data_IF_124114711735
#
_entry.id   IF_124114711735
#
_cell.length_a   1.000
_cell.length_b   1.000
_cell.length_c   1.000
_cell.angle_alpha   90.00
_cell.angle_beta   90.00
_cell.angle_gamma   90.00
#
_symmetry.space_group_name_H-M   'P 1'
#
loop_
_entity.id
_entity.type
_entity.pdbx_description
1 polymer ?
#
# COMPACT_ATOMS: atom_id res chain seq x y z
N UNK A 1 -21.23 -2.75 -12.57
CA UNK A 1 -20.75 -1.58 -11.80
C UNK A 1 -19.26 -1.45 -11.34
N UNK A 2 -18.49 -1.17 -11.68
CA UNK A 2 -17.25 -0.25 -11.87
C UNK A 2 -16.93 -1.24 -10.24
N UNK A 3 -15.84 -1.73 -10.10
CA UNK A 3 -15.21 -1.92 -8.58
C UNK A 3 -14.83 -1.01 -7.94
N UNK A 4 -14.91 -0.43 -6.75
CA UNK A 4 -14.63 0.82 -6.19
C UNK A 4 -12.63 -0.02 -5.85
N UNK A 5 -12.49 1.77 -5.66
CA UNK A 5 -10.91 2.28 -5.30
C UNK A 5 -10.76 2.49 -3.81
N UNK A 6 -9.88 1.53 -3.50
CA UNK A 6 -9.94 1.86 -1.68
C UNK A 6 -7.89 3.41 -1.97
N UNK A 7 -8.22 3.96 -1.28
CA UNK A 7 -6.92 4.70 -0.93
C UNK A 7 -6.75 5.28 0.39
N UNK A 8 -5.79 5.19 0.66
CA UNK A 8 -4.76 4.64 1.56
C UNK A 8 -4.13 6.05 2.42
N UNK A 9 -3.88 6.85 3.05
CA UNK A 9 -3.14 7.61 3.29
C UNK A 9 -2.31 7.65 4.18
N UNK A 10 -0.80 7.69 4.04
CA UNK A 10 -0.23 7.85 5.08
C UNK A 10 -0.18 6.17 6.12
N UNK A 11 -1.02 4.85 5.74
CA UNK A 11 -1.71 4.48 6.35
C UNK A 11 -0.58 3.12 7.17
N UNK A 12 0.68 3.00 6.65
CA UNK A 12 1.69 2.45 7.41
C UNK A 12 2.41 2.91 8.42
N UNK A 13 2.61 4.50 8.19
CA UNK A 13 2.87 5.00 9.23
C UNK A 13 2.58 4.78 10.91
N UNK A 14 0.95 4.53 10.77
CA UNK A 14 0.22 4.62 11.95
C UNK A 14 0.02 3.08 12.67
N UNK A 15 0.81 2.16 12.36
CA UNK A 15 0.70 0.46 12.83
C UNK A 15 1.85 -0.06 12.83
N UNK A 16 1.91 -0.83 14.16
CA UNK A 16 3.03 -1.69 14.29
C UNK A 16 2.93 -2.33 13.16
N UNK A 17 3.88 -3.46 13.21
CA UNK A 17 4.26 -4.56 12.32
C UNK A 17 3.10 -5.64 12.10
N UNK A 18 2.47 -6.12 12.93
CA UNK A 18 1.61 -6.94 13.19
C UNK A 18 0.12 -6.08 12.37
N UNK A 19 0.25 -5.17 13.20
CA UNK A 19 -1.40 -4.90 12.36
C UNK A 19 -1.06 -4.14 10.93
N UNK A 20 0.26 -4.19 9.95
CA UNK A 20 0.38 -3.10 8.91
C UNK A 20 0.34 -4.28 8.02
N UNK A 21 0.87 -6.21 8.69
CA UNK A 21 0.11 -7.55 7.99
C UNK A 21 -0.96 -7.70 7.78
N UNK A 22 -1.76 -7.64 8.93
CA UNK A 22 -3.19 -7.80 8.99
C UNK A 22 -4.01 -7.10 7.92
N UNK A 23 -3.63 -5.88 7.89
CA UNK A 23 -4.43 -4.75 7.21
C UNK A 23 -4.02 -5.23 5.66
N UNK A 24 -3.13 -5.78 5.23
CA UNK A 24 -2.68 -6.19 3.62
C UNK A 24 -3.24 -7.29 3.17
N UNK A 25 -3.22 -8.18 4.72
CA UNK A 25 -4.28 -9.68 4.30
C UNK A 25 -5.92 -9.39 4.38
N UNK A 26 -6.01 -8.48 5.03
CA UNK A 26 -7.59 -8.15 4.84
C UNK A 26 -7.43 -7.18 3.39
N UNK A 27 -6.97 -6.13 2.62
CA UNK A 27 -6.95 -5.83 1.64
C UNK A 27 -6.85 -6.67 0.06
N UNK A 28 -6.02 -7.83 0.50
CA UNK A 28 -6.09 -8.93 -0.25
C UNK A 28 -7.39 -9.59 -0.50
N UNK A 29 -7.83 -9.94 0.66
CA UNK A 29 -9.23 -10.88 0.62
C UNK A 29 -10.32 -10.12 0.54
N UNK A 30 -10.14 -8.82 0.74
CA UNK A 30 -11.25 -7.79 -0.17
C UNK A 30 -11.79 -7.62 -1.28
N UNK A 31 -10.47 -8.49 -2.26
CA UNK A 31 -10.27 -8.20 -3.67
C UNK A 31 -10.68 -6.68 -4.29
N UNK A 32 -10.22 -5.59 -3.95
CA UNK A 32 -10.58 -4.65 -4.52
C UNK A 32 -9.37 -4.14 -4.96
N UNK A 33 -9.48 -3.04 -5.69
CA UNK A 33 -8.10 -2.02 -6.10
C UNK A 33 -7.86 -1.04 -4.57
N UNK A 34 -6.68 -1.25 -4.51
CA UNK A 34 -5.92 -0.31 -3.62
C UNK A 34 -4.84 0.30 -3.24
N UNK A 35 -4.44 1.20 -3.49
CA UNK A 35 -3.74 2.67 -3.87
C UNK A 35 -3.52 2.89 -2.06
N UNK A 36 -1.70 2.75 -2.03
CA UNK A 36 -1.69 3.36 -0.54
C UNK A 36 -0.41 4.33 -0.83
N UNK A 37 -0.10 4.99 0.35
CA UNK A 37 1.13 6.23 -0.02
C UNK A 37 1.47 5.94 1.67
N UNK A 38 3.24 6.26 1.14
CA UNK A 38 3.92 6.24 2.45
C UNK A 38 5.62 6.72 2.20
N UNK A 39 5.99 7.20 3.02
CA UNK A 39 7.59 7.91 3.20
C UNK A 39 8.74 6.53 3.32
N UNK A 40 8.37 5.40 4.31
CA UNK A 40 9.26 4.29 4.52
C UNK A 40 8.95 3.42 3.80
N UNK A 41 9.55 3.11 2.89
CA UNK A 41 9.70 1.80 2.06
C UNK A 41 9.83 0.24 3.34
N UNK A 42 10.49 0.08 4.37
CA UNK A 42 10.62 -0.96 5.10
C UNK A 42 8.88 -1.55 5.67
N UNK A 43 7.83 -0.02 5.71
CA UNK A 43 6.90 0.04 6.60
C UNK A 43 5.88 -0.96 5.78
N UNK A 44 6.34 -1.09 4.31
CA UNK A 44 5.44 -2.12 3.66
C UNK A 44 6.11 -3.45 2.82
N UNK A 45 7.28 -3.54 3.35
CA UNK A 45 7.81 -5.08 3.04
C UNK A 45 7.19 -5.99 2.78
N UNK A 46 6.15 -6.41 4.15
CA UNK A 46 4.98 -7.53 3.84
C UNK A 46 4.23 -7.25 2.39
N UNK A 47 4.09 -6.22 1.82
CA UNK A 47 3.56 -6.25 0.24
C UNK A 47 4.61 -6.49 -0.66
N UNK A 48 5.67 -7.06 -0.41
CA UNK A 48 6.75 -7.03 -1.15
C UNK A 48 6.20 -8.37 -2.71
N UNK A 49 6.66 -8.66 -3.50
CA UNK A 49 5.52 -9.28 -4.55
C UNK A 49 3.97 -9.66 -4.50
N UNK A 50 3.76 -8.78 -3.58
CA UNK A 50 2.07 -8.71 -3.90
C UNK A 50 1.39 -7.52 -4.54
N UNK A 51 2.22 -6.37 -4.53
CA UNK A 51 2.13 -5.36 -4.81
C UNK A 51 2.96 -4.58 -5.96
N UNK A 52 2.65 -3.72 -6.52
CA UNK A 52 3.16 -2.64 -7.39
C UNK A 52 3.86 -1.43 -6.64
N UNK A 53 5.11 -1.19 -6.49
CA UNK A 53 5.84 -0.22 -5.62
C UNK A 53 6.11 0.95 -6.98
N UNK A 54 5.89 2.40 -6.53
CA UNK A 54 6.09 3.09 -7.26
C UNK A 54 6.75 3.97 -6.27
N UNK A 55 7.59 5.34 -6.80
CA UNK A 55 8.28 6.34 -6.22
C UNK A 55 7.62 7.79 -6.89
N UNK A 56 7.57 8.26 -5.61
CA UNK A 56 6.73 9.62 -6.36
C UNK A 56 7.99 10.75 -6.01
N UNK A 57 7.96 11.30 -6.96
CA UNK A 57 8.98 12.45 -5.94
C UNK A 57 9.64 13.74 -7.18
N UNK A 58 9.71 14.68 -7.07
CA UNK A 58 10.32 15.59 -8.33
C UNK A 58 9.46 15.65 -9.20
N UNK A 59 7.89 16.07 -8.65
CA UNK A 59 7.13 15.45 -10.24
C UNK A 59 6.90 14.69 -10.94
N UNK A 60 7.30 13.47 -10.66
CA UNK A 60 7.62 12.39 -11.78
C UNK A 60 6.97 11.20 -10.80
N UNK A 61 6.61 10.00 -11.00
CA UNK A 61 6.39 8.63 -10.48
C UNK A 61 7.68 7.72 -11.33
N UNK A 62 7.89 7.13 -10.52
CA UNK A 62 9.15 6.03 -10.84
C UNK A 62 9.17 4.40 -10.69
N UNK A 63 9.26 3.78 -11.38
CA UNK A 63 9.25 2.21 -11.05
C UNK A 63 10.29 2.40 -9.30
N UNK A 64 9.97 1.70 -8.00
CA UNK A 64 11.32 1.13 -7.40
C UNK A 64 11.56 0.04 -7.81
#
# INVERSE_FOLDING_TARGET
>A
PEAPVLLLDEIAAHLDEGRRRALFDEIDALNVQAWMTGTDAPAFAALEARAQFKRVGDGQIRPM
#
